data_IF_492147697300
#
_entry.id   IF_492147697300
#
_cell.length_a   1.000
_cell.length_b   1.000
_cell.length_c   1.000
_cell.angle_alpha   90.00
_cell.angle_beta   90.00
_cell.angle_gamma   90.00
#
_symmetry.space_group_name_H-M   'P 1'
#
loop_
_entity.id
_entity.type
_entity.pdbx_description
1 polymer ?
#
# COMPACT_ATOMS: atom_id res chain seq x y z
N UNK A 1 -33.38 12.80 12.90
CA UNK A 1 -32.24 12.27 12.58
C UNK A 1 -31.47 12.77 11.72
N UNK A 2 -31.70 13.26 10.17
CA UNK A 2 -30.81 13.69 8.82
C UNK A 2 -30.47 14.92 9.59
N UNK A 3 -30.80 16.02 10.04
CA UNK A 3 -30.01 16.69 10.82
C UNK A 3 -28.20 16.58 11.76
N UNK A 4 -29.03 15.65 12.17
CA UNK A 4 -27.79 15.22 13.11
C UNK A 4 -26.61 14.45 12.66
N UNK A 5 -26.91 13.67 11.46
CA UNK A 5 -26.48 12.94 10.50
C UNK A 5 -25.28 13.98 9.60
N UNK A 6 -26.14 15.28 9.44
CA UNK A 6 -25.21 16.38 8.77
C UNK A 6 -24.44 16.75 9.58
N UNK A 7 -24.52 17.08 10.96
CA UNK A 7 -24.07 17.50 11.80
C UNK A 7 -22.16 17.06 12.56
N UNK A 8 -22.66 15.25 12.16
CA UNK A 8 -21.73 14.36 12.51
C UNK A 8 -20.90 14.23 11.42
N UNK A 9 -21.47 14.31 9.84
CA UNK A 9 -20.13 14.09 9.13
C UNK A 9 -19.75 15.54 8.81
N UNK A 10 -20.38 16.94 8.82
CA UNK A 10 -19.48 17.92 9.52
C UNK A 10 -18.07 17.96 10.20
N UNK A 11 -18.17 17.21 11.44
CA UNK A 11 -16.88 17.99 12.10
C UNK A 11 -16.16 17.06 11.71
N UNK A 12 -15.96 16.95 10.11
CA UNK A 12 -14.22 16.74 9.06
C UNK A 12 -13.84 14.95 9.16
N UNK A 13 -13.45 14.65 10.53
CA UNK A 13 -12.94 13.09 10.89
C UNK A 13 -13.76 12.24 10.35
N UNK A 14 -15.15 12.22 10.15
CA UNK A 14 -16.32 11.12 9.53
C UNK A 14 -16.03 11.17 8.16
N UNK A 15 -15.94 12.46 7.65
CA UNK A 15 -15.47 12.60 5.62
C UNK A 15 -14.31 11.74 5.57
N UNK A 16 -13.29 12.32 6.11
CA UNK A 16 -11.90 11.96 5.47
C UNK A 16 -11.36 10.35 5.90
N UNK A 17 -12.11 9.74 6.86
CA UNK A 17 -12.55 8.02 7.46
C UNK A 17 -12.77 7.81 6.14
N UNK A 18 -14.17 8.25 5.95
CA UNK A 18 -14.83 7.59 5.03
C UNK A 18 -14.38 7.28 3.27
N UNK A 19 -13.91 8.57 3.37
CA UNK A 19 -12.94 8.76 1.93
C UNK A 19 -11.59 7.98 1.92
N UNK A 20 -11.23 7.82 3.12
CA UNK A 20 -9.90 6.71 3.05
C UNK A 20 -10.29 5.31 2.66
N UNK A 21 -11.58 4.91 3.48
CA UNK A 21 -12.01 3.26 3.15
C UNK A 21 -12.56 2.99 2.03
N UNK A 22 -13.03 3.93 1.05
CA UNK A 22 -14.36 3.83 -0.25
C UNK A 22 -12.61 3.97 -1.05
N UNK A 23 -11.15 4.38 -1.00
CA UNK A 23 -9.97 4.52 -1.69
C UNK A 23 -9.83 3.12 -1.27
N UNK A 24 -9.44 2.85 -0.42
CA UNK A 24 -8.78 1.78 0.22
C UNK A 24 -10.12 0.44 -0.38
N UNK A 25 -11.10 0.71 -0.07
CA UNK A 25 -11.80 -0.68 -1.00
C UNK A 25 -11.69 -0.51 -2.57
N UNK A 26 -11.47 0.54 -3.46
CA UNK A 26 -11.45 0.46 -4.91
C UNK A 26 -10.28 -0.09 -5.21
N UNK A 27 -9.15 0.17 -4.44
CA UNK A 27 -7.97 0.20 -5.02
C UNK A 27 -7.44 -1.38 -4.88
N UNK A 28 -8.03 -1.74 -4.00
CA UNK A 28 -7.61 -3.57 -3.59
C UNK A 28 -7.46 -4.44 -4.79
N UNK A 29 -8.72 -4.26 -5.88
CA UNK A 29 -9.08 -4.86 -6.86
C UNK A 29 -7.90 -5.05 -8.14
N UNK A 30 -7.13 -3.63 -7.63
CA UNK A 30 -6.09 -3.26 -9.00
C UNK A 30 -4.91 -3.92 -8.67
N UNK A 31 -4.68 -4.13 -7.02
CA UNK A 31 -3.85 -4.75 -6.68
C UNK A 31 -3.40 -6.53 -6.89
N UNK A 32 -4.62 -7.03 -6.60
CA UNK A 32 -5.08 -8.04 -6.49
C UNK A 32 -5.48 -8.72 -8.16
N UNK A 33 -5.15 -7.98 -8.76
CA UNK A 33 -5.19 -8.49 -10.63
C UNK A 33 -3.75 -8.24 -11.01
N UNK A 34 -3.00 -7.07 -10.10
CA UNK A 34 -1.16 -7.55 -10.83
C UNK A 34 -1.14 -8.64 -10.02
N UNK A 35 -1.41 -8.63 -8.27
CA UNK A 35 -0.96 -9.91 -7.63
C UNK A 35 -1.54 -11.26 -8.59
N UNK A 36 -2.45 -11.26 -8.82
CA UNK A 36 -2.93 -12.63 -10.11
C UNK A 36 -2.18 -12.54 -11.17
N UNK A 37 -1.48 -11.94 -12.09
CA UNK A 37 -0.49 -12.01 -13.19
C UNK A 37 1.00 -12.44 -12.72
N UNK A 38 0.94 -12.23 -11.28
CA UNK A 38 2.53 -12.27 -10.68
C UNK A 38 2.37 -14.16 -10.53
N UNK A 39 1.17 -14.61 -9.51
CA UNK A 39 1.21 -15.74 -9.12
C UNK A 39 0.93 -16.87 -10.14
N UNK A 40 -0.22 -16.40 -11.56
CA UNK A 40 0.00 -17.22 -12.54
C UNK A 40 1.65 -17.76 -13.06
N UNK A 41 2.14 -16.61 -13.40
CA UNK A 41 3.74 -16.86 -13.83
C UNK A 41 4.31 -17.64 -12.63
N UNK A 42 4.44 -17.43 -11.56
CA UNK A 42 5.09 -18.65 -10.45
C UNK A 42 4.22 -19.69 -10.90
N UNK A 43 2.59 -19.86 -11.26
CA UNK A 43 2.60 -21.07 -10.92
C UNK A 43 2.54 -22.30 -12.63
N UNK A 44 2.71 -21.08 -13.59
CA UNK A 44 3.17 -22.13 -14.67
C UNK A 44 5.15 -22.49 -14.71
N UNK A 45 5.76 -21.81 -13.41
CA UNK A 45 7.03 -22.13 -13.60
C UNK A 45 6.65 -23.62 -12.33
N UNK A 46 6.19 -23.11 -11.32
CA UNK A 46 5.94 -24.61 -10.33
C UNK A 46 4.92 -26.09 -10.77
N UNK A 47 4.30 -25.60 -11.81
CA UNK A 47 3.54 -26.71 -12.16
C UNK A 47 1.98 -26.55 -11.69
N UNK A 48 1.74 -25.60 -10.62
CA UNK A 48 0.71 -25.60 -9.32
C UNK A 48 0.13 -24.08 -9.64
N UNK A 49 -1.12 -23.72 -9.98
CA UNK A 49 -1.25 -22.26 -9.52
C UNK A 49 -0.86 -21.42 -8.32
N UNK A 50 -0.90 -22.42 -7.16
CA UNK A 50 -0.67 -21.51 -6.08
C UNK A 50 0.04 -22.99 -5.19
N UNK A 51 0.31 -22.42 -3.50
CA UNK A 51 0.84 -23.29 -2.88
C UNK A 51 0.14 -24.06 -2.10
N UNK A 52 -1.49 -24.40 -2.88
CA UNK A 52 -1.98 -24.69 -1.44
C UNK A 52 -2.54 -26.32 -0.97
N UNK A 53 -1.99 -26.91 -2.22
CA UNK A 53 -1.15 -27.92 -1.89
C UNK A 53 0.01 -28.52 -1.36
N UNK A 54 0.68 -27.92 -1.09
CA UNK A 54 1.73 -28.28 -0.21
C UNK A 54 1.27 -28.73 1.41
N UNK A 55 1.86 -29.99 1.33
CA UNK A 55 1.53 -30.57 2.36
C UNK A 55 0.00 -30.77 3.12
N UNK A 56 -0.66 -30.69 1.55
CA UNK A 56 -2.11 -31.34 1.90
C UNK A 56 -2.14 -32.77 2.55
N UNK A 57 -2.98 -32.83 3.53
CA UNK A 57 -3.31 -34.24 4.39
C UNK A 57 -4.69 -34.65 4.66
N UNK A 58 -4.97 -35.51 4.73
CA UNK A 58 -6.53 -35.81 5.19
C UNK A 58 -5.98 -37.38 6.54
N UNK A 59 -6.97 -36.81 7.43
CA UNK A 59 -6.38 -37.57 8.70
C UNK A 59 -7.87 -39.02 8.63
N UNK A 60 -8.73 -38.89 7.89
CA UNK A 60 -10.38 -40.06 7.34
C UNK A 60 -10.68 -39.78 5.94
N UNK A 61 -10.06 -40.95 5.62
CA UNK A 61 -10.98 -41.37 4.45
C UNK A 61 -11.22 -42.60 4.26
N UNK A 62 -12.12 -42.83 3.17
CA UNK A 62 -12.80 -43.87 3.18
C UNK A 62 -13.66 -44.70 4.23
N UNK A 63 -13.66 -43.89 5.83
CA UNK A 63 -14.32 -44.38 7.21
C UNK A 63 -13.37 -45.04 7.64
N UNK A 64 -12.33 -44.87 7.66
CA UNK A 64 -11.01 -45.53 8.26
C UNK A 64 -10.13 -44.37 8.40
N UNK A 65 -9.61 -44.20 10.05
CA UNK A 65 -8.38 -43.30 10.02
C UNK A 65 -7.13 -43.88 9.44
N UNK A 66 -7.00 -42.89 8.66
CA UNK A 66 -5.43 -43.12 7.81
C UNK A 66 -4.80 -42.14 7.80
N UNK A 67 -3.59 -41.86 7.83
CA UNK A 67 -2.88 -40.81 7.38
C UNK A 67 -2.76 -40.19 5.97
N UNK A 68 -3.30 -40.10 4.98
CA UNK A 68 -3.14 -39.92 3.74
C UNK A 68 -2.64 -38.34 2.92
N UNK A 69 -1.47 -38.48 2.57
CA UNK A 69 -0.91 -37.26 1.46
C UNK A 69 -1.54 -36.84 0.57
N UNK A 70 -2.39 -35.66 0.49
CA UNK A 70 -3.41 -35.36 -0.68
C UNK A 70 -2.15 -35.14 -1.92
N UNK A 71 -2.81 -35.97 -3.43
CA UNK A 71 -2.15 -35.91 -4.42
C UNK A 71 -2.87 -34.16 -5.17
N UNK A 72 -2.24 -33.68 -5.77
CA UNK A 72 -2.89 -32.25 -6.85
C UNK A 72 -3.95 -33.25 -7.50
N UNK A 73 -4.18 -34.34 -7.60
CA UNK A 73 -5.64 -34.76 -8.29
C UNK A 73 -6.83 -34.37 -7.52
N UNK A 74 -6.57 -35.34 -6.10
CA UNK A 74 -6.92 -35.33 -5.25
C UNK A 74 -7.90 -34.18 -4.48
N UNK A 75 -6.82 -33.13 -4.48
CA UNK A 75 -7.12 -32.21 -4.12
C UNK A 75 -8.08 -30.91 -5.24
N UNK A 76 -7.82 -31.33 -6.62
CA UNK A 76 -8.66 -30.45 -7.56
C UNK A 76 -9.99 -31.29 -7.38
N UNK A 77 -10.32 -32.67 -6.90
CA UNK A 77 -11.50 -33.36 -7.15
C UNK A 77 -12.28 -32.97 -6.24
N UNK A 78 -12.38 -33.07 -4.40
CA UNK A 78 -12.31 -32.91 -3.23
C UNK A 78 -11.73 -32.04 -2.46
N UNK A 79 -11.15 -30.51 -2.34
CA UNK A 79 -10.80 -29.76 -1.60
C UNK A 79 -10.95 -29.76 -0.44
N UNK A 80 -12.27 -29.88 0.03
CA UNK A 80 -12.79 -29.89 1.15
C UNK A 80 -12.77 -31.00 2.10
N UNK A 81 -12.54 -31.95 1.83
CA UNK A 81 -11.89 -33.30 2.38
C UNK A 81 -10.64 -33.39 2.88
N UNK A 82 -10.22 -32.33 2.51
CA UNK A 82 -8.14 -32.34 3.62
C UNK A 82 -7.66 -30.87 4.25
N UNK A 83 -7.01 -31.10 5.07
CA UNK A 83 -6.41 -30.30 5.75
C UNK A 83 -5.24 -29.22 4.54
N UNK A 84 -5.34 -28.38 4.49
CA UNK A 84 -4.39 -27.32 3.34
C UNK A 84 -3.71 -26.57 3.99
N UNK A 85 -2.63 -26.87 4.37
CA UNK A 85 -1.61 -25.92 5.62
C UNK A 85 -0.71 -25.14 4.31
N UNK A 86 -0.82 -25.47 2.96
CA UNK A 86 -0.15 -24.81 2.14
C UNK A 86 -1.03 -23.50 1.98
N UNK A 87 -2.23 -23.06 1.98
CA UNK A 87 -2.97 -22.11 2.03
C UNK A 87 -2.50 -20.82 3.23
N UNK A 88 -2.05 -21.15 4.15
CA UNK A 88 -0.89 -20.45 4.92
C UNK A 88 0.17 -19.80 4.16
N UNK A 89 0.86 -20.32 3.24
CA UNK A 89 1.83 -20.17 2.22
C UNK A 89 1.46 -19.10 1.53
N UNK A 90 0.29 -19.38 0.65
CA UNK A 90 -0.02 -18.71 -0.31
C UNK A 90 -0.94 -17.41 0.27
N UNK A 91 -0.91 -17.54 1.41
CA UNK A 91 -1.51 -16.44 1.92
C UNK A 91 -0.49 -15.36 2.24
N UNK A 92 0.61 -15.91 2.79
CA UNK A 92 1.59 -14.89 3.39
C UNK A 92 2.36 -14.68 1.43
N UNK A 93 2.67 -15.01 1.16
CA UNK A 93 3.44 -14.78 -0.20
C UNK A 93 1.86 -13.51 -0.98
N UNK A 94 1.17 -13.73 -1.08
CA UNK A 94 0.36 -12.88 -1.09
C UNK A 94 0.40 -11.64 -0.56
N UNK A 95 0.34 -12.08 0.39
CA UNK A 95 0.35 -10.42 1.50
C UNK A 95 1.42 -9.92 1.10
N UNK A 96 2.57 -10.37 0.95
CA UNK A 96 4.24 -9.59 0.60
C UNK A 96 3.82 -9.01 -0.97
N UNK A 97 3.57 -9.60 -1.89
CA UNK A 97 2.99 -9.27 -2.79
C UNK A 97 2.40 -8.01 -3.28
N UNK A 98 1.01 -8.08 -2.32
CA UNK A 98 0.12 -6.85 -2.39
C UNK A 98 1.19 -5.47 -1.64
N UNK A 99 1.70 -6.12 -0.47
CA UNK A 99 2.94 -4.78 0.42
C UNK A 99 3.62 -4.68 -0.44
N UNK A 100 4.24 -5.22 -1.60
CA UNK A 100 5.51 -4.18 -2.38
C UNK A 100 4.66 -3.95 -3.59
N UNK A 101 3.58 -4.11 -4.02
CA UNK A 101 3.03 -3.67 -4.98
C UNK A 101 2.42 -2.35 -4.74
N UNK A 102 1.90 -2.08 -3.04
CA UNK A 102 1.29 -1.01 -2.46
C UNK A 102 2.43 -0.04 -2.74
N UNK A 103 3.48 -0.56 -2.02
CA UNK A 103 4.98 0.43 -1.61
C UNK A 103 5.03 0.69 -2.94
N UNK A 104 5.70 0.41 -3.91
CA UNK A 104 5.98 0.58 -5.21
C UNK A 104 4.88 1.88 -6.09
N UNK A 105 3.59 1.37 -5.74
CA UNK A 105 2.67 1.95 -6.42
C UNK A 105 2.03 3.27 -5.60
N UNK A 106 2.17 3.22 -4.58
CA UNK A 106 1.80 4.60 -3.59
C UNK A 106 2.77 5.22 -2.96
N UNK A 107 3.51 4.25 -1.95
CA UNK A 107 4.01 5.18 -0.92
C UNK A 107 5.53 5.48 -1.64
N UNK A 108 5.96 4.83 -2.50
CA UNK A 108 7.12 5.25 -3.15
C UNK A 108 7.09 6.79 -3.99
N UNK A 109 6.25 6.84 -4.82
CA UNK A 109 6.15 8.20 -5.25
C UNK A 109 5.37 9.15 -4.50
N UNK A 110 4.47 9.06 -3.43
CA UNK A 110 3.99 9.68 -2.26
C UNK A 110 5.79 10.52 -1.58
N UNK A 111 6.22 9.43 -1.26
CA UNK A 111 7.26 9.82 -0.63
C UNK A 111 8.54 10.73 -1.48
N UNK A 112 8.57 10.35 -2.95
CA UNK A 112 9.07 11.52 -3.42
C UNK A 112 8.40 12.57 -3.95
N UNK A 113 7.40 12.69 -4.24
CA UNK A 113 6.24 14.00 -4.44
C UNK A 113 6.58 15.27 -2.84
N UNK A 114 6.58 14.54 -1.84
CA UNK A 114 7.04 15.15 -0.50
C UNK A 114 8.00 15.60 -0.07
N UNK A 115 9.16 14.54 -0.75
CA UNK A 115 10.84 15.56 -0.49
C UNK A 115 10.99 16.37 -1.39
N UNK A 116 10.12 16.38 -2.79
CA UNK A 116 10.06 17.64 -3.99
C UNK A 116 9.71 19.37 -3.27
N UNK A 117 8.65 18.41 -2.51
CA UNK A 117 7.90 19.75 -2.21
C UNK A 117 8.26 20.35 -0.35
N UNK A 118 8.85 19.08 -0.22
CA UNK A 118 9.77 19.97 0.95
C UNK A 118 10.67 20.77 0.55
N UNK A 119 11.89 19.88 -0.43
CA UNK A 119 12.94 20.78 -0.86
C UNK A 119 12.38 22.27 -1.52
N UNK A 120 11.64 22.25 -2.73
CA UNK A 120 11.20 23.52 -2.84
C UNK A 120 10.85 24.68 -1.88
N UNK A 121 10.38 24.37 -0.40
CA UNK A 121 9.68 24.80 -0.15
C UNK A 121 10.99 25.55 0.94
N UNK A 122 12.43 24.30 1.50
CA UNK A 122 13.20 25.02 1.81
C UNK A 122 13.96 25.92 0.85
N UNK A 123 13.88 25.90 -0.79
CA UNK A 123 14.62 26.72 -1.58
C UNK A 123 13.41 28.25 -1.47
N UNK A 124 12.70 28.51 -1.48
CA UNK A 124 11.47 29.32 -0.93
C UNK A 124 12.26 30.29 0.61
N UNK A 125 12.14 29.87 1.41
CA UNK A 125 12.47 29.87 2.61
C UNK A 125 13.89 30.35 2.77
N UNK A 126 14.90 30.03 1.31
CA UNK A 126 16.01 30.50 1.98
C UNK A 126 16.55 31.96 0.98
N UNK A 127 15.44 31.58 -0.14
CA UNK A 127 14.77 32.90 -0.91
C UNK A 127 14.71 33.85 -0.31
N UNK A 128 13.64 33.86 0.71
CA UNK A 128 13.03 34.96 1.10
C UNK A 128 14.26 35.39 2.20
N UNK A 129 15.17 35.18 3.04
CA UNK A 129 16.33 35.46 3.30
C UNK A 129 17.19 36.37 3.12
N UNK A 130 17.38 35.45 1.75
CA UNK A 130 18.72 36.26 1.01
C UNK A 130 17.93 37.86 0.46
N UNK A 131 16.57 37.61 0.25
CA UNK A 131 16.37 38.83 -0.61
C UNK A 131 15.83 40.09 1.08
N UNK A 132 15.64 39.51 2.00
CA UNK A 132 15.75 40.22 3.03
C UNK A 132 16.92 40.85 3.78
N UNK A 133 17.62 39.74 3.43
CA UNK A 133 19.98 40.68 3.63
C UNK A 133 19.63 41.35 2.67
N UNK A 134 19.60 41.27 1.53
CA UNK A 134 20.15 42.32 0.27
C UNK A 134 19.17 43.71 0.54
N UNK A 135 18.16 43.60 1.12
CA UNK A 135 17.32 44.79 1.08
C UNK A 135 17.40 45.50 2.17
N UNK A 136 18.45 44.93 3.74
CA UNK A 136 18.87 45.38 4.37
C UNK A 136 20.00 46.10 4.29
N UNK A 137 21.11 45.43 3.26
CA UNK A 137 21.89 46.14 3.08
C UNK A 137 21.72 46.94 1.93
N UNK A 138 21.52 47.40 0.91
CA UNK A 138 20.15 48.39 0.08
C UNK A 138 20.19 49.74 1.13
N UNK A 139 19.27 49.33 1.84
CA UNK A 139 18.76 50.53 2.77
C UNK A 139 20.07 51.01 3.54
N UNK A 140 21.30 50.07 4.13
CA UNK A 140 21.71 50.83 4.94
C UNK A 140 23.14 51.65 4.08
N UNK A 141 23.35 51.12 3.01
CA UNK A 141 23.98 51.84 1.65
C UNK A 141 23.05 52.68 1.53
N UNK A 142 21.98 52.80 1.51
CA UNK A 142 21.07 54.23 0.85
C UNK A 142 21.59 55.36 2.13
N UNK A 143 21.12 54.57 3.67
CA UNK A 143 21.42 55.99 4.47
C UNK A 143 23.14 56.18 4.47
N UNK A 144 23.67 55.32 4.51
CA UNK A 144 25.33 55.78 4.02
C UNK A 144 25.55 57.24 3.51
N UNK A 145 24.71 57.19 2.26
CA UNK A 145 25.37 57.80 1.23
C UNK A 145 24.11 59.09 1.50
N UNK A 146 23.04 58.88 1.87
CA UNK A 146 22.17 60.66 2.35
C UNK A 146 22.80 61.04 3.26
N UNK A 147 24.05 60.12 4.33
CA UNK A 147 24.80 61.18 5.67
C UNK A 147 25.68 61.68 4.66
N UNK A 148 26.01 61.23 3.42
CA UNK A 148 27.65 61.99 3.02
C UNK A 148 27.27 63.42 2.25
N UNK A 149 25.46 63.53 2.03
CA UNK A 149 25.56 64.55 1.30
C UNK A 149 24.94 65.96 2.10
#
# INVERSE_FOLDING_TARGET
MIKGFKEFIAQGNALELAVAVIIGAAFKPIVDAITKVIMTIIGQLIGQPNFDSLGAFSLYQNGSYTFHLATAQELAANPDGFVMPGTIVTTVINFFLIAVAVYFAIVLPMNKVKERLAKQKAEEEAKEVTDVELLTEIRDLLSANAAKQ
#
